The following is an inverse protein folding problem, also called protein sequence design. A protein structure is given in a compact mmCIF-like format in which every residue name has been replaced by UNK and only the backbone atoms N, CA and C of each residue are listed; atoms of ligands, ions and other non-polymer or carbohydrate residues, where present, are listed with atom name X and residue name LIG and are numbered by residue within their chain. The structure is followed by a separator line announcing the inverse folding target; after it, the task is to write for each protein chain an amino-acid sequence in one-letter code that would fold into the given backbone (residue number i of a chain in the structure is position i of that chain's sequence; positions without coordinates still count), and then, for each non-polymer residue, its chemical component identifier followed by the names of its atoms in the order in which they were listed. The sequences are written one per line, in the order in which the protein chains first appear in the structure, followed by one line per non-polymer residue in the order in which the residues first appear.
data_IF_078841341106
#
_entry.id   IF_078841341106
#
_cell.length_a   1.000
_cell.length_b   1.000
_cell.length_c   1.000
_cell.angle_alpha   90.00
_cell.angle_beta   90.00
_cell.angle_gamma   90.00
#
_symmetry.space_group_name_H-M   'P 1'
#
loop_
_entity.id
_entity.type
_entity.pdbx_description
1 polymer ?
#
# COMPACT_ATOMS: atom_id res chain seq x y z
N UNK A 1 -46.59 12.44 -42.42
CA UNK A 1 -46.32 13.49 -40.95
C UNK A 1 -46.14 12.03 -39.43
N UNK A 2 -46.06 10.56 -39.91
CA UNK A 2 -45.43 10.19 -38.90
C UNK A 2 -44.77 9.74 -38.32
N UNK A 3 -43.46 9.88 -39.41
CA UNK A 3 -42.14 9.73 -39.27
C UNK A 3 -40.97 10.77 -38.35
N UNK A 4 -41.16 12.04 -37.93
CA UNK A 4 -40.76 13.11 -37.83
C UNK A 4 -41.22 12.99 -35.76
N UNK A 5 -42.03 11.75 -35.53
CA UNK A 5 -42.13 12.01 -34.03
C UNK A 5 -41.17 10.71 -33.30
N UNK A 6 -40.61 9.96 -34.35
CA UNK A 6 -40.17 8.80 -33.89
C UNK A 6 -38.19 9.19 -33.29
N UNK A 7 -37.91 10.03 -34.18
CA UNK A 7 -36.52 10.97 -34.12
C UNK A 7 -35.82 11.34 -32.95
N UNK A 8 -37.31 11.73 -32.67
CA UNK A 8 -36.72 13.17 -31.08
C UNK A 8 -37.04 12.37 -29.95
N UNK A 9 -37.71 10.96 -29.53
CA UNK A 9 -37.90 10.23 -28.48
C UNK A 9 -36.32 9.30 -28.23
N UNK A 10 -35.62 9.14 -29.45
CA UNK A 10 -34.55 8.32 -29.30
C UNK A 10 -33.40 9.12 -28.97
N UNK A 11 -32.67 10.60 -29.37
CA UNK A 11 -32.19 11.31 -28.94
C UNK A 11 -32.34 11.79 -27.24
N UNK A 12 -33.32 11.55 -26.78
CA UNK A 12 -33.65 11.94 -25.43
C UNK A 12 -33.38 11.31 -24.74
N UNK A 13 -32.82 9.49 -24.72
CA UNK A 13 -32.70 8.39 -24.12
C UNK A 13 -30.89 8.29 -23.84
N UNK A 14 -30.66 8.79 -24.99
CA UNK A 14 -29.03 8.99 -24.68
C UNK A 14 -28.43 9.65 -24.14
N UNK A 15 -29.53 10.99 -23.56
CA UNK A 15 -28.19 11.87 -22.63
C UNK A 15 -28.49 11.47 -21.15
N UNK A 16 -29.34 10.41 -20.76
CA UNK A 16 -29.42 9.86 -19.02
C UNK A 16 -28.39 8.97 -18.83
N UNK A 17 -27.86 8.71 -19.54
CA UNK A 17 -26.03 7.69 -18.92
C UNK A 17 -24.40 8.88 -19.15
N UNK A 18 -25.29 10.00 -19.19
CA UNK A 18 -24.51 10.71 -18.31
C UNK A 18 -23.69 10.59 -16.75
N UNK A 19 -22.90 9.56 -16.65
CA UNK A 19 -22.08 9.11 -15.61
C UNK A 19 -22.61 10.56 -14.72
N UNK A 20 -23.08 9.92 -13.51
CA UNK A 20 -22.38 10.82 -12.59
C UNK A 20 -20.70 10.56 -11.99
N UNK A 21 -20.20 11.68 -12.45
CA UNK A 21 -19.09 11.59 -11.95
C UNK A 21 -19.67 11.76 -10.20
N UNK A 22 -18.94 11.10 -9.69
CA UNK A 22 -19.04 11.18 -8.02
C UNK A 22 -17.39 11.53 -8.39
N UNK A 23 -17.64 12.93 -7.81
CA UNK A 23 -15.84 13.41 -7.95
C UNK A 23 -15.82 12.77 -6.34
N UNK A 24 -14.97 12.01 -6.29
CA UNK A 24 -14.31 11.57 -4.94
C UNK A 24 -13.55 12.61 -4.02
N UNK A 25 -13.28 13.82 -4.77
CA UNK A 25 -12.36 14.70 -4.35
C UNK A 25 -13.65 15.60 -3.54
N UNK A 26 -14.75 15.54 -2.83
CA UNK A 26 -15.52 16.75 -2.78
C UNK A 26 -15.30 16.71 -0.97
N UNK A 27 -13.98 17.03 -0.62
CA UNK A 27 -13.30 17.59 0.70
C UNK A 27 -12.17 17.13 0.97
N UNK A 28 -11.69 18.03 0.89
CA UNK A 28 -9.57 17.82 1.36
C UNK A 28 -9.91 17.27 2.93
N UNK A 29 -10.03 16.19 2.91
CA UNK A 29 -9.92 15.66 4.19
C UNK A 29 -8.25 16.63 4.51
N UNK A 30 -8.60 16.51 6.24
CA UNK A 30 -7.43 16.89 7.26
C UNK A 30 -5.95 16.23 6.72
N UNK A 31 -4.77 16.42 6.13
CA UNK A 31 -3.56 15.66 6.11
C UNK A 31 -3.13 15.46 7.52
N UNK A 32 -2.38 14.23 7.40
CA UNK A 32 -1.59 13.66 8.35
C UNK A 32 -0.32 14.65 8.73
N UNK A 33 -0.45 15.44 9.97
CA UNK A 33 0.69 16.25 10.61
C UNK A 33 2.09 15.95 10.48
N UNK A 34 2.10 14.97 11.61
CA UNK A 34 3.43 14.55 12.00
C UNK A 34 3.18 12.90 12.26
N UNK A 35 4.95 12.57 12.51
CA UNK A 35 5.23 11.41 12.31
C UNK A 35 4.96 10.76 13.97
N UNK A 36 5.62 11.56 14.64
CA UNK A 36 5.66 11.66 16.21
C UNK A 36 4.74 12.07 17.14
N UNK A 37 3.66 12.49 16.89
CA UNK A 37 2.63 13.36 17.67
C UNK A 37 1.27 12.14 17.81
N UNK A 38 1.62 11.26 19.38
CA UNK A 38 0.07 10.74 19.60
C UNK A 38 -0.76 11.90 19.84
N UNK A 39 -1.70 11.64 19.16
CA UNK A 39 -3.16 13.03 19.26
C UNK A 39 -4.20 11.59 19.83
N UNK A 40 -4.61 12.16 21.00
CA UNK A 40 -5.30 11.31 21.79
C UNK A 40 -6.93 11.89 20.51
N UNK A 41 -7.51 11.38 19.90
CA UNK A 41 -9.01 10.78 18.99
C UNK A 41 -10.00 10.19 19.89
N UNK A 42 -11.13 11.03 19.89
CA UNK A 42 -12.13 10.18 20.47
C UNK A 42 -12.23 9.25 19.29
N UNK A 43 -12.74 8.00 19.93
CA UNK A 43 -12.99 7.04 18.97
C UNK A 43 -14.26 6.91 18.65
N UNK A 44 -14.89 6.68 16.99
CA UNK A 44 -16.24 6.33 17.23
C UNK A 44 -16.62 4.87 16.84
N UNK A 45 -18.07 4.57 16.68
CA UNK A 45 -18.21 3.51 16.53
C UNK A 45 -18.75 3.45 15.26
N UNK A 46 -18.65 3.02 14.48
CA UNK A 46 -19.45 2.21 13.26
C UNK A 46 -20.17 0.80 13.08
N UNK A 47 -21.29 0.96 12.35
CA UNK A 47 -22.68 0.23 12.12
C UNK A 47 -22.35 -0.78 11.53
N UNK A 48 -22.11 -0.63 10.24
CA UNK A 48 -21.76 -1.13 8.98
C UNK A 48 -20.51 -1.46 8.72
N UNK A 49 -19.34 -0.80 8.57
CA UNK A 49 -18.56 -1.19 8.05
C UNK A 49 -17.14 0.04 8.36
N UNK A 50 -15.71 0.15 8.21
CA UNK A 50 -14.95 1.19 8.43
C UNK A 50 -13.90 0.73 7.65
N UNK A 51 -13.42 1.78 7.61
CA UNK A 51 -11.61 1.57 6.94
C UNK A 51 -10.69 2.82 7.55
N UNK A 52 -9.52 2.51 7.79
CA UNK A 52 -8.56 2.87 8.51
C UNK A 52 -7.62 2.77 7.37
N UNK A 53 -6.98 3.91 7.06
CA UNK A 53 -5.43 4.07 6.27
C UNK A 53 -4.05 5.02 6.70
N UNK A 54 -3.05 5.09 5.93
CA UNK A 54 -2.38 5.78 6.94
C UNK A 54 -2.75 7.49 6.04
N UNK A 55 -3.49 7.67 5.28
CA UNK A 55 -4.07 8.86 4.53
C UNK A 55 -5.26 9.25 4.58
N UNK A 56 -6.44 10.30 4.49
CA UNK A 56 -7.91 9.87 4.66
C UNK A 56 -8.03 10.22 3.21
N UNK A 57 -7.48 10.87 2.25
CA UNK A 57 -7.33 10.57 0.49
C UNK A 57 -7.47 8.88 0.73
N UNK A 58 -6.67 8.03 0.84
CA UNK A 58 -6.94 6.58 0.95
C UNK A 58 -8.10 5.87 1.98
N UNK A 59 -8.38 6.63 3.09
CA UNK A 59 -9.20 6.15 3.49
C UNK A 59 -10.63 6.33 2.97
N UNK A 60 -10.90 7.40 1.96
CA UNK A 60 -12.07 7.96 1.61
C UNK A 60 -12.36 7.57 0.05
N UNK A 61 -11.09 6.44 -0.37
CA UNK A 61 -11.22 5.69 -1.08
C UNK A 61 -12.07 4.90 -0.96
N UNK A 62 -10.93 3.85 -0.35
CA UNK A 62 -11.72 2.71 0.80
C UNK A 62 -13.19 2.64 1.02
N UNK A 63 -13.53 3.90 1.73
CA UNK A 63 -14.93 4.06 2.75
C UNK A 63 -15.87 4.14 1.25
N UNK A 64 -15.83 4.93 0.17
CA UNK A 64 -16.43 5.20 -1.16
C UNK A 64 -16.50 3.36 -1.58
N UNK A 65 -15.94 3.23 -1.92
CA UNK A 65 -15.67 1.58 -2.76
C UNK A 65 -17.09 0.76 -1.50
N UNK A 66 -16.54 0.52 -0.49
CA UNK A 66 -17.78 -0.22 0.58
C UNK A 66 -19.19 0.32 0.37
N UNK A 67 -18.62 1.64 0.70
CA UNK A 67 -20.54 2.17 0.38
C UNK A 67 -20.87 1.98 -1.00
N UNK A 68 -20.13 1.61 -2.52
CA UNK A 68 -20.97 1.14 -3.37
C UNK A 68 -20.84 0.06 -3.45
N UNK A 69 -20.99 -1.10 -2.55
CA UNK A 69 -21.08 -2.20 -2.47
C UNK A 69 -19.77 -3.18 -2.45
N UNK A 70 -18.77 -2.96 -2.23
CA UNK A 70 -17.29 -3.48 -2.66
C UNK A 70 -17.31 -4.27 -0.99
N UNK A 71 -16.37 -5.40 -1.81
CA UNK A 71 -15.54 -5.84 -0.56
C UNK A 71 -14.68 -5.60 0.02
N UNK A 72 -14.24 -5.70 0.77
CA UNK A 72 -12.83 -5.44 2.09
C UNK A 72 -11.67 -5.43 1.22
N UNK A 73 -11.44 -6.84 0.21
CA UNK A 73 -10.66 -6.61 -0.70
C UNK A 73 -10.69 -5.36 -1.53
N UNK A 74 -11.96 -5.08 -2.47
CA UNK A 74 -12.19 -4.40 -3.10
C UNK A 74 -11.14 -3.01 -2.66
N UNK A 75 -11.83 -2.41 -1.30
CA UNK A 75 -11.73 -1.41 -0.49
C UNK A 75 -10.16 -1.21 -0.31
N UNK A 76 -9.55 -2.11 0.20
CA UNK A 76 -7.87 -2.60 -0.09
C UNK A 76 -7.14 -1.98 -0.70
N UNK A 77 -7.91 -2.59 -2.04
CA UNK A 77 -6.97 -2.12 -3.52
C UNK A 77 -7.43 -0.81 -3.84
N UNK A 78 -8.31 -0.34 -3.90
CA UNK A 78 -8.54 1.65 -4.03
C UNK A 78 -7.74 1.80 -3.01
N UNK A 79 -7.85 1.84 -1.44
CA UNK A 79 -6.56 2.26 -0.85
C UNK A 79 -5.60 2.55 -1.17
N UNK A 80 -4.87 1.10 -1.40
CA UNK A 80 -3.20 1.14 -1.90
C UNK A 80 -3.00 2.04 -2.88
N UNK A 81 -3.51 2.14 -4.38
CA UNK A 81 -3.61 2.52 -5.07
C UNK A 81 -3.53 4.33 -4.94
N UNK A 82 -4.19 4.39 -3.90
CA UNK A 82 -4.15 5.74 -3.52
C UNK A 82 -2.75 6.03 -2.60
N UNK A 83 -2.71 5.15 -1.89
CA UNK A 83 -1.77 5.45 -0.93
C UNK A 83 -0.11 5.64 -1.68
N UNK A 84 0.08 4.41 -2.85
CA UNK A 84 1.05 4.97 -3.60
C UNK A 84 0.74 6.21 -4.38
N UNK A 85 0.52 7.38 -4.23
CA UNK A 85 0.47 8.48 -4.29
C UNK A 85 0.73 9.70 -3.27
N UNK A 86 0.19 9.14 -2.70
CA UNK A 86 -0.09 10.07 -1.29
C UNK A 86 0.80 9.94 0.06
N UNK A 87 1.16 8.69 -0.28
CA UNK A 87 1.99 7.72 1.34
C UNK A 87 3.46 7.08 0.69
N UNK A 88 4.39 7.77 -0.41
CA UNK A 88 4.90 7.31 -2.01
C UNK A 88 6.25 6.61 -0.66
N UNK A 89 6.92 7.81 0.45
CA UNK A 89 7.53 7.09 1.26
C UNK A 89 7.62 5.89 1.73
N UNK A 90 6.08 5.20 1.90
CA UNK A 90 5.82 3.80 2.81
C UNK A 90 4.61 2.99 1.76
N UNK A 91 4.59 3.40 0.56
CA UNK A 91 3.71 2.08 -0.22
C UNK A 91 4.21 2.44 -1.58
N UNK A 92 3.98 1.52 -2.66
CA UNK A 92 4.02 1.52 -3.93
C UNK A 92 3.68 0.65 -4.64
N UNK A 93 2.85 0.57 -5.89
CA UNK A 93 3.11 -0.62 -6.83
C UNK A 93 4.20 -1.88 -7.34
N UNK A 94 5.34 -1.23 -6.64
CA UNK A 94 6.71 -1.46 -6.99
C UNK A 94 7.74 -2.10 -6.37
N UNK A 95 6.68 -2.54 -5.32
CA UNK A 95 7.16 -3.45 -4.24
C UNK A 95 6.55 -4.91 -3.62
N UNK A 96 6.12 -4.86 -2.64
CA UNK A 96 5.33 -6.33 -2.03
C UNK A 96 4.70 -5.89 -0.90
N UNK A 97 3.26 -6.90 -0.59
CA UNK A 97 2.55 -6.65 0.23
C UNK A 97 2.39 -8.04 0.75
N UNK A 98 1.80 -8.36 2.11
CA UNK A 98 0.94 -9.63 2.76
C UNK A 98 -0.40 -9.20 2.48
N UNK A 99 -1.54 -9.90 2.34
CA UNK A 99 -2.53 -9.54 2.71
C UNK A 99 -3.41 -10.75 3.68
N UNK A 100 -4.29 -10.35 4.24
CA UNK A 100 -4.70 -11.24 5.25
C UNK A 100 -6.15 -11.02 5.11
N UNK A 101 -7.07 -12.01 5.20
CA UNK A 101 -8.57 -11.94 4.85
C UNK A 101 -9.31 -12.42 5.48
N UNK A 102 -10.39 -11.94 6.67
CA UNK A 102 -11.43 -12.70 7.40
C UNK A 102 -12.60 -12.84 6.62
N UNK A 103 -13.34 -14.20 5.97
CA UNK A 103 -14.29 -13.77 5.46
C UNK A 103 -15.66 -14.33 6.55
N UNK A 104 -15.49 -14.10 7.66
CA UNK A 104 -16.54 -14.53 9.40
C UNK A 104 -16.27 -15.71 9.70
N UNK A 105 -15.40 -16.36 8.67
CA UNK A 105 -15.24 -18.32 9.62
C UNK A 105 -13.70 -18.64 8.95
N UNK A 106 -13.12 -17.84 8.33
CA UNK A 106 -11.31 -18.56 8.17
C UNK A 106 -10.74 -17.44 7.66
N UNK A 107 -9.30 -17.64 8.35
CA UNK A 107 -8.19 -16.63 7.80
C UNK A 107 -7.51 -17.34 6.70
N UNK A 108 -7.89 -16.63 5.76
CA UNK A 108 -6.66 -16.31 4.80
C UNK A 108 -5.65 -15.60 4.56
N UNK A 109 -4.20 -16.18 4.19
CA UNK A 109 -3.08 -15.62 3.77
C UNK A 109 -2.56 -15.52 2.43
N UNK A 110 -2.20 -14.22 1.36
CA UNK A 110 -1.40 -14.05 0.20
C UNK A 110 -0.19 -13.36 0.50
N UNK A 111 0.60 -13.75 0.29
CA UNK A 111 1.77 -13.53 0.13
C UNK A 111 2.23 -13.23 -0.92
N UNK A 112 2.77 -11.75 -1.49
CA UNK A 112 3.16 -10.69 -2.31
C UNK A 112 4.46 -10.49 -2.02
N UNK A 113 5.14 -10.49 -1.01
CA UNK A 113 6.47 -10.16 -1.27
C UNK A 113 6.98 -10.42 -2.58
N UNK A 114 8.28 -9.17 -2.49
CA UNK A 114 9.27 -9.44 -3.58
C UNK A 114 10.01 -10.74 -3.34
N UNK A 115 10.49 -11.14 -4.96
CA UNK A 115 11.65 -12.14 -4.80
C UNK A 115 12.86 -11.59 -5.28
N UNK A 116 14.08 -12.06 -4.64
CA UNK A 116 15.29 -11.72 -6.05
C UNK A 116 15.20 -12.19 -7.32
N UNK A 117 15.33 -11.36 -7.74
CA UNK A 117 16.13 -11.88 -9.29
C UNK A 117 16.69 -13.35 -9.12
N UNK A 118 16.43 -13.93 -10.39
CA UNK A 118 16.88 -15.40 -10.83
C UNK A 118 18.38 -15.47 -10.81
N UNK A 119 19.19 -14.36 -11.10
CA UNK A 119 20.65 -14.62 -10.79
C UNK A 119 21.01 -13.68 -9.43
N UNK A 120 20.20 -13.58 -8.88
CA UNK A 120 20.48 -12.94 -7.41
C UNK A 120 21.69 -14.33 -6.88
N UNK A 121 22.64 -13.96 -5.82
CA UNK A 121 23.15 -15.13 -5.30
C UNK A 121 23.21 -14.78 -3.82
N UNK A 122 24.46 -15.83 -3.24
CA UNK A 122 25.03 -15.18 -1.87
C UNK A 122 26.06 -14.02 -1.76
N UNK A 123 26.11 -13.42 -3.06
CA UNK A 123 27.31 -12.84 -3.15
C UNK A 123 26.76 -10.99 -3.26
N UNK A 124 25.56 -10.82 -3.67
CA UNK A 124 25.15 -9.79 -4.31
C UNK A 124 25.32 -8.80 -3.75
N UNK A 125 25.53 -8.33 -2.34
CA UNK A 125 25.58 -7.56 -1.42
C UNK A 125 27.61 -7.58 -0.88
N UNK A 126 28.19 -8.35 -1.81
CA UNK A 126 29.55 -7.93 -1.44
C UNK A 126 30.61 -7.19 -2.61
N UNK A 127 31.39 -6.41 -1.91
CA UNK A 127 32.71 -6.15 -2.76
C UNK A 127 33.72 -7.31 -3.57
N UNK A 128 34.23 -6.39 -4.56
CA UNK A 128 35.43 -7.88 -4.94
C UNK A 128 36.57 -8.39 -4.14
N UNK A 129 36.69 -8.05 -2.93
CA UNK A 129 37.47 -8.35 -1.71
C UNK A 129 36.30 -9.32 -1.26
N UNK A 130 35.13 -9.65 -1.38
CA UNK A 130 34.09 -10.26 -0.21
C UNK A 130 34.10 -9.53 0.62
N UNK A 131 34.09 -8.51 0.56
CA UNK A 131 33.02 -7.11 1.91
C UNK A 131 31.84 -7.25 2.29
N UNK A 132 31.23 -6.85 2.78
CA UNK A 132 29.63 -6.74 3.02
C UNK A 132 30.05 -5.28 1.96
N UNK A 133 28.91 -4.33 1.06
CA UNK A 133 28.59 -3.13 0.85
C UNK A 133 28.51 -2.20 2.30
N UNK A 134 28.85 -1.13 2.19
CA UNK A 134 28.46 -0.35 2.95
C UNK A 134 26.69 0.01 2.70
N UNK A 135 26.09 -0.04 3.72
CA UNK A 135 24.28 -0.57 4.00
C UNK A 135 23.74 0.61 2.97
N UNK A 136 24.06 1.78 2.92
CA UNK A 136 23.26 2.26 2.01
C UNK A 136 23.87 2.34 0.32
N UNK A 137 25.28 2.02 0.56
CA UNK A 137 25.60 2.04 -1.00
C UNK A 137 24.70 0.68 -1.81
N UNK A 138 24.16 -0.66 -0.94
CA UNK A 138 23.48 -1.85 -1.58
C UNK A 138 22.09 -0.68 -1.41
N UNK A 139 21.43 -0.16 -0.60
CA UNK A 139 20.08 0.43 -0.42
C UNK A 139 19.79 1.07 -1.75
N UNK A 140 21.06 2.32 -2.25
CA UNK A 140 20.78 2.98 -2.93
C UNK A 140 21.33 2.34 -4.53
N UNK A 141 20.83 1.02 -4.76
CA UNK A 141 21.20 0.80 -6.29
C UNK A 141 20.37 -0.74 -6.93
N UNK A 142 20.63 -0.54 -8.21
CA UNK A 142 19.65 -1.52 -8.90
C UNK A 142 19.79 -3.39 -8.23
N UNK A 143 20.70 -3.28 -7.01
CA UNK A 143 21.01 -4.88 -6.52
C UNK A 143 19.68 -4.87 -5.41
N UNK A 144 19.29 -3.71 -5.02
CA UNK A 144 18.06 -3.62 -3.77
C UNK A 144 16.99 -4.01 -4.23
N UNK A 145 16.91 -3.91 -5.42
CA UNK A 145 15.42 -4.10 -6.51
C UNK A 145 14.28 -5.13 -6.36
N UNK A 146 13.97 -5.89 -5.72
CA UNK A 146 13.31 -6.97 -6.37
C UNK A 146 12.27 -7.60 -6.82
N UNK A 147 11.58 -8.67 -7.34
CA UNK A 147 10.63 -8.81 -8.31
C UNK A 147 9.17 -8.07 -7.61
N UNK A 148 8.81 -6.91 -8.43
CA UNK A 148 7.34 -6.96 -7.57
C UNK A 148 6.22 -7.85 -7.88
N UNK A 149 5.60 -7.74 -6.24
CA UNK A 149 4.35 -8.56 -5.68
C UNK A 149 3.48 -8.32 -5.42
N UNK A 150 3.23 -6.57 -5.41
CA UNK A 150 2.29 -5.84 -4.85
C UNK A 150 0.83 -6.16 -5.60
N UNK A 151 1.05 -5.79 -6.74
CA UNK A 151 -0.62 -6.09 -7.73
C UNK A 151 -0.37 -7.39 -8.14
N UNK A 152 0.55 -8.21 -8.60
CA UNK A 152 0.02 -9.66 -7.99
C UNK A 152 -0.65 -10.36 -7.21
N UNK A 153 -0.10 -10.06 -6.04
CA UNK A 153 -1.28 -10.19 -4.58
C UNK A 153 -2.85 -9.79 -4.58
N UNK A 154 -2.65 -8.19 -5.09
CA UNK A 154 -3.81 -7.92 -4.67
C UNK A 154 -4.94 -8.19 -6.00
N UNK A 155 -4.53 -8.39 -7.03
CA UNK A 155 -5.45 -9.16 -8.01
C UNK A 155 -5.65 -10.68 -7.93
N UNK A 156 -4.95 -11.39 -7.15
CA UNK A 156 -5.51 -12.34 -6.80
C UNK A 156 -6.45 -12.72 -5.59
N UNK A 157 -6.55 -12.33 -4.93
CA UNK A 157 -6.81 -11.56 -3.72
C UNK A 157 -8.45 -11.25 -4.07
N UNK A 158 -8.57 -9.97 -5.11
CA UNK A 158 -9.46 -9.74 -5.97
C UNK A 158 -10.14 -10.63 -6.46
N UNK A 159 -9.92 -11.44 -7.35
CA UNK A 159 -10.54 -12.80 -8.07
C UNK A 159 -11.14 -13.88 -7.40
N UNK A 160 -10.73 -13.96 -6.41
CA UNK A 160 -11.67 -14.31 -4.98
C UNK A 160 -12.16 -14.25 -4.25
N UNK A 161 -12.12 -12.75 -3.73
CA UNK A 161 -12.74 -12.61 -3.18
C UNK A 161 -13.68 -10.65 -3.24
N UNK A 162 -13.26 -10.33 -4.61
CA UNK A 162 -13.33 -8.87 -5.35
C UNK A 162 -14.99 -8.84 -5.85
N UNK A 163 -16.03 -8.14 -5.51
CA UNK A 163 -17.43 -7.70 -5.68
C UNK A 163 -17.46 -6.70 -6.93
N UNK A 164 -16.74 -5.36 -6.52
CA UNK A 164 -16.94 -4.55 -8.19
C UNK A 164 -15.85 -4.86 -9.29
N UNK A 165 -15.54 -4.49 -10.16
CA UNK A 165 -15.20 -4.52 -11.08
C UNK A 165 -13.77 -3.90 -11.19
N UNK A 166 -12.42 -4.12 -11.05
CA UNK A 166 -11.26 -3.83 -10.67
C UNK A 166 -10.77 -2.73 -11.56
N UNK A 167 -11.15 -2.51 -13.05
CA UNK A 167 -11.06 -1.15 -13.37
C UNK A 167 -11.25 0.04 -12.52
N UNK A 168 -12.90 -0.29 -11.65
CA UNK A 168 -13.30 0.94 -11.04
C UNK A 168 -12.26 1.19 -9.44
N UNK A 169 -11.51 0.61 -9.37
CA UNK A 169 -11.07 0.56 -7.64
C UNK A 169 -9.68 0.97 -8.55
N UNK A 170 -8.99 1.27 -9.19
CA UNK A 170 -8.17 1.89 -9.62
C UNK A 170 -8.60 3.39 -9.99
N UNK A 171 -9.62 3.74 -10.73
CA UNK A 171 -10.03 5.36 -10.79
C UNK A 171 -9.68 6.24 -9.69
N UNK A 172 -9.94 6.11 -8.24
CA UNK A 172 -9.66 7.20 -7.16
C UNK A 172 -7.91 7.59 -7.39
N UNK A 173 -7.15 6.57 -7.76
CA UNK A 173 -5.76 6.60 -7.90
C UNK A 173 -5.86 7.63 -9.35
N UNK A 174 -6.22 7.48 -10.55
CA UNK A 174 -5.67 7.60 -11.70
C UNK A 174 -6.28 9.08 -11.58
N UNK A 175 -7.51 9.86 -11.34
CA UNK A 175 -8.39 11.00 -11.00
C UNK A 175 -6.94 11.96 -10.01
N UNK A 176 -6.57 11.08 -8.88
CA UNK A 176 -5.57 11.94 -7.82
C UNK A 176 -4.16 12.13 -8.74
N UNK A 177 -3.79 11.74 -9.77
CA UNK A 177 -2.43 11.18 -10.31
C UNK A 177 -2.86 12.24 -11.38
N UNK A 178 -3.63 12.56 -11.67
CA UNK A 178 -4.29 13.55 -13.17
C UNK A 178 -4.61 15.48 -12.48
N UNK A 179 -5.33 15.09 -11.63
CA UNK A 179 -6.14 16.24 -11.15
C UNK A 179 -4.76 16.55 -10.01
N UNK A 180 -4.29 15.91 -9.62
CA UNK A 180 -3.20 16.18 -8.53
C UNK A 180 -3.96 16.02 -6.78
N UNK A 181 -2.88 16.15 -5.60
CA UNK A 181 -3.11 16.09 -4.70
C UNK A 181 -2.41 16.98 -3.67
N UNK A 182 -3.05 17.93 -2.46
CA UNK A 182 -2.17 18.25 -2.20
C UNK A 182 -1.04 17.61 -1.06
N UNK A 183 0.47 17.95 -1.30
CA UNK A 183 1.11 17.87 -0.37
C UNK A 183 0.99 17.11 1.14
N UNK A 184 1.23 16.67 1.88
CA UNK A 184 0.97 16.24 3.48
C UNK A 184 1.60 17.05 4.32
N UNK A 185 1.62 17.74 4.94
CA UNK A 185 2.98 17.80 6.31
C UNK A 185 4.20 16.75 6.56
N UNK A 186 3.49 15.52 6.69
CA UNK A 186 3.49 14.44 6.69
C UNK A 186 5.08 13.70 5.58
N UNK A 187 4.69 14.01 4.62
CA UNK A 187 5.53 13.92 3.37
C UNK A 187 6.39 14.91 3.05
N UNK A 188 6.08 16.13 3.42
CA UNK A 188 6.98 17.34 3.37
C UNK A 188 8.29 16.85 4.52
N UNK A 189 7.99 16.42 5.53
CA UNK A 189 8.60 16.31 6.83
C UNK A 189 9.64 15.03 5.93
N UNK A 190 9.24 13.85 5.55
CA UNK A 190 9.79 12.95 4.92
C UNK A 190 10.99 13.30 3.92
N UNK A 191 10.22 13.97 3.34
CA UNK A 191 11.14 14.81 1.98
C UNK A 191 12.57 15.66 2.63
N UNK A 192 12.16 16.83 3.45
CA UNK A 192 13.33 17.32 4.74
C UNK A 192 13.71 16.51 4.75
N UNK A 193 13.41 14.81 5.90
CA UNK A 193 14.73 13.86 6.02
C UNK A 193 15.53 13.29 5.14
N UNK A 194 14.99 13.11 4.00
CA UNK A 194 15.41 12.82 2.72
C UNK A 194 16.69 13.64 2.03
N UNK A 195 17.56 12.45 1.94
CA UNK A 195 18.89 13.03 1.20
C UNK A 195 19.65 12.16 -0.15
N UNK A 196 19.02 11.34 -0.25
CA UNK A 196 19.65 10.46 -1.72
C UNK A 196 18.81 10.76 -2.55
N UNK A 197 17.21 11.01 -2.71
CA UNK A 197 15.80 11.07 -3.46
C UNK A 197 16.25 12.30 -4.48
N UNK A 198 16.89 13.01 -3.74
CA UNK A 198 17.23 14.61 -4.48
C UNK A 198 18.40 14.25 -5.74
N UNK A 199 18.55 12.71 -5.94
CA UNK A 199 20.06 12.49 -6.81
C UNK A 199 19.39 11.99 -7.92
N UNK A 200 18.56 11.40 -7.95
CA UNK A 200 17.55 10.78 -9.24
C UNK A 200 16.90 12.38 -9.93
N UNK A 201 17.11 12.14 -10.61
CA UNK A 201 16.78 13.67 -12.02
C UNK A 201 15.08 13.40 -12.01
N UNK A 202 14.12 12.69 -11.77
CA UNK A 202 13.22 12.36 -12.14
C UNK A 202 12.65 12.38 -10.11
N UNK A 203 12.91 12.25 -9.42
CA UNK A 203 12.06 12.09 -8.28
C UNK A 203 12.70 13.85 -7.79
N UNK A 204 13.43 14.45 -8.11
CA UNK A 204 13.84 15.74 -7.93
C UNK A 204 13.05 16.74 -8.86
N UNK A 205 12.89 15.83 -9.72
CA UNK A 205 11.53 17.58 -10.63
C UNK A 205 9.84 17.21 -10.10
N UNK A 206 10.02 15.62 -9.52
CA UNK A 206 8.45 15.93 -8.81
C UNK A 206 8.49 16.23 -7.04
N UNK A 207 9.47 16.43 -6.77
CA UNK A 207 9.11 16.37 -5.25
C UNK A 207 9.96 17.68 -4.84
N UNK A 208 10.98 18.28 -5.46
CA UNK A 208 11.38 19.51 -5.03
C UNK A 208 11.29 20.83 -6.08
N UNK A 209 11.70 21.96 -5.93
CA UNK A 209 11.45 22.95 -6.59
C UNK A 209 13.24 23.28 -6.91
N UNK A 210 13.03 24.57 -7.98
CA UNK A 210 14.44 24.64 -8.59
C UNK A 210 15.80 24.71 -7.57
N UNK A 211 15.64 25.43 -6.23
CA UNK A 211 16.42 25.79 -5.43
C UNK A 211 16.78 24.18 -4.49
N UNK A 212 16.22 23.29 -4.94
CA UNK A 212 16.51 22.10 -4.42
C UNK A 212 15.65 21.69 -3.17
N UNK A 213 14.87 22.56 -2.76
CA UNK A 213 14.25 22.43 -1.21
C UNK A 213 12.77 21.80 -2.03
N UNK A 214 12.04 20.88 -0.79
CA UNK A 214 11.24 20.04 -0.86
C UNK A 214 9.90 20.87 -1.48
N UNK A 215 8.72 20.61 -2.06
CA UNK A 215 8.04 21.98 -2.20
C UNK A 215 6.78 21.97 -1.19
N UNK A 216 6.74 23.17 -1.00
CA UNK A 216 5.61 23.36 0.52
C UNK A 216 4.59 22.65 0.63
N UNK A 217 4.05 22.36 2.04
CA UNK A 217 2.96 21.90 2.56
C UNK A 217 1.78 21.99 1.61
N UNK A 218 1.13 21.55 1.22
CA UNK A 218 -0.17 22.31 0.30
C UNK A 218 0.02 22.51 -1.04
N UNK A 219 1.38 22.32 -1.89
CA UNK A 219 1.80 22.11 -2.98
C UNK A 219 1.12 20.93 -3.51
N UNK A 220 0.06 21.49 -5.11
CA UNK A 220 -0.34 19.96 -5.63
C UNK A 220 0.52 19.62 -6.32
N UNK A 221 0.53 18.38 -6.38
CA UNK A 221 1.41 17.24 -6.98
C UNK A 221 0.80 16.35 -7.78
N UNK A 222 1.40 16.59 -9.06
CA UNK A 222 0.26 15.33 -10.54
C UNK A 222 1.60 14.76 -11.05
N UNK A 223 1.06 13.59 -11.42
CA UNK A 223 1.56 12.91 -11.97
C UNK A 223 0.93 11.80 -13.44
N UNK A 224 1.63 12.63 -14.38
CA UNK A 224 0.56 12.12 -15.40
C UNK A 224 1.04 11.00 -16.50
N UNK A 225 2.13 10.57 -15.68
CA UNK A 225 2.75 9.42 -16.13
C UNK A 225 2.41 8.37 -15.11
N UNK A 226 1.96 8.76 -14.62
CA UNK A 226 1.87 7.15 -13.30
C UNK A 226 0.86 7.16 -13.54
N UNK A 227 -0.80 8.11 -14.08
CA UNK A 227 -2.03 8.21 -14.17
C UNK A 227 -1.68 7.07 -15.89
N UNK A 228 -0.99 7.35 -16.61
CA UNK A 228 -0.90 6.56 -17.63
C UNK A 228 -0.69 4.83 -17.51
N UNK A 229 -0.01 4.81 -16.07
CA UNK A 229 0.86 3.22 -15.79
C UNK A 229 -0.68 2.69 -14.58
N UNK A 230 -1.07 3.70 -14.27
CA UNK A 230 -2.54 3.28 -13.29
C UNK A 230 -3.66 2.74 -14.45
N UNK A 231 -4.01 3.38 -15.84
CA UNK A 231 -4.74 2.96 -16.45
C UNK A 231 -4.31 1.87 -17.08
N UNK A 232 -3.13 1.38 -17.54
CA UNK A 232 -2.59 0.40 -17.88
C UNK A 232 -2.82 -1.10 -17.02
N UNK A 233 -3.04 -0.58 -15.67
CA UNK A 233 -3.01 -1.39 -15.00
C UNK A 233 -4.75 -1.78 -14.18
N UNK A 234 -5.42 -0.46 -14.64
CA UNK A 234 -6.77 -0.65 -14.86
C UNK A 234 -7.48 -1.63 -15.69
N UNK A 235 -6.61 -1.65 -16.93
CA UNK A 235 -6.82 -2.33 -18.67
C UNK A 235 -6.39 -3.83 -18.40
N UNK A 236 -5.20 -3.96 -17.44
CA UNK A 236 -4.08 -5.50 -17.63
C UNK A 236 -4.35 -6.44 -16.25
N UNK A 237 -4.52 -5.51 -15.28
CA UNK A 237 -4.22 -5.96 -14.22
C UNK A 237 -2.71 -5.74 -13.15
N UNK A 238 -1.89 -6.98 -12.87
CA UNK A 238 -0.83 -7.36 -12.48
C UNK A 238 -0.10 -7.62 -14.25
N UNK A 239 -0.49 -7.58 -15.24
CA UNK A 239 0.53 -7.91 -16.35
C UNK A 239 0.77 -6.64 -16.60
N UNK A 240 0.31 -5.38 -16.38
CA UNK A 240 0.52 -4.06 -16.48
C UNK A 240 2.52 -3.98 -16.08
N UNK A 241 2.66 -4.69 -15.00
CA UNK A 241 4.24 -4.95 -14.83
C UNK A 241 4.96 -5.81 -14.68
N UNK A 242 4.26 -7.20 -15.69
CA UNK A 242 4.85 -8.45 -15.86
C UNK A 242 5.20 -8.31 -17.34
N UNK A 243 4.68 -7.50 -18.22
CA UNK A 243 5.03 -7.50 -19.61
C UNK A 243 4.32 -6.15 -20.42
N UNK A 244 5.25 -5.73 -21.35
CA UNK A 244 5.18 -4.33 -22.18
C UNK A 244 5.79 -3.62 -21.87
N UNK A 245 5.81 -2.14 -21.99
CA UNK A 245 6.75 -0.72 -21.90
C UNK A 245 7.06 -0.64 -20.82
N UNK A 246 6.05 -0.49 -19.60
CA UNK A 246 6.06 -0.34 -17.97
C UNK A 246 7.13 -1.09 -17.79
N UNK A 247 7.10 -2.92 -17.84
CA UNK A 247 7.78 -4.07 -17.56
C UNK A 247 9.36 -4.01 -17.89
N UNK A 248 9.42 -3.15 -19.36
CA UNK A 248 10.99 -3.01 -20.40
C UNK A 248 11.18 -1.71 -19.53
N UNK A 249 11.01 -0.91 -19.11
CA UNK A 249 11.75 0.32 -18.46
C UNK A 249 11.66 -0.08 -16.93
N UNK A 250 10.88 -0.74 -16.21
CA UNK A 250 11.11 -1.17 -14.75
C UNK A 250 12.76 -1.64 -15.09
N UNK A 251 13.01 -2.98 -15.71
CA UNK A 251 14.02 -4.04 -15.89
C UNK A 251 14.94 -2.80 -16.54
N UNK A 252 15.12 -2.00 -17.46
CA UNK A 252 15.88 -1.07 -17.74
C UNK A 252 16.74 -0.11 -16.96
N UNK A 253 15.76 0.69 -16.05
CA UNK A 253 15.97 1.03 -14.81
C UNK A 253 16.66 0.38 -14.03
N UNK A 254 16.75 -1.00 -13.37
CA UNK A 254 16.94 -1.41 -12.61
C UNK A 254 18.48 -1.83 -13.23
N UNK A 255 19.13 -2.05 -14.49
CA UNK A 255 20.11 -2.76 -15.12
C UNK A 255 20.81 -1.54 -15.53
N UNK A 256 20.55 -0.30 -15.62
CA UNK A 256 21.24 0.75 -16.18
C UNK A 256 21.63 1.88 -14.95
N UNK A 257 21.32 1.13 -13.62
CA UNK A 257 21.53 1.77 -12.38
C UNK A 257 23.14 2.63 -12.59
N UNK A 258 23.66 3.60 -12.60
CA UNK A 258 24.64 4.34 -12.59
C UNK A 258 26.16 3.74 -12.34
N UNK A 259 25.87 3.30 -11.15
CA UNK A 259 27.02 2.66 -9.97
C UNK A 259 26.86 1.27 -9.81
N UNK A 260 25.73 0.85 -9.73
CA UNK A 260 25.51 -0.44 -9.15
C UNK A 260 24.42 -1.33 -10.06
N UNK A 261 24.51 -1.26 -11.16
CA UNK A 261 22.99 -2.46 -11.98
C UNK A 261 22.73 -3.46 -11.26
N UNK A 262 21.51 -3.50 -11.24
CA UNK A 262 20.79 -4.93 -10.67
C UNK A 262 20.88 -6.04 -11.97
N UNK A 263 20.26 -7.25 -11.62
CA UNK A 263 20.31 -8.44 -12.66
C UNK A 263 18.78 -8.68 -13.44
N UNK A 264 17.75 -7.99 -12.54
CA UNK A 264 16.23 -7.97 -12.96
C UNK A 264 16.61 -8.35 -14.69
N UNK A 265 15.21 -9.41 -14.61
CA UNK A 265 15.11 -9.77 -16.29
C UNK A 265 13.62 -9.39 -16.62
N UNK A 266 13.16 -9.42 -17.40
CA UNK A 266 11.39 -9.71 -18.24
C UNK A 266 11.07 -11.01 -17.76
N UNK A 267 11.93 -12.41 -17.53
CA UNK A 267 11.50 -13.00 -17.50
C UNK A 267 11.32 -13.69 -15.92
N UNK A 268 12.07 -12.66 -14.68
CA UNK A 268 11.41 -12.50 -13.02
C UNK A 268 10.23 -11.96 -13.45
N UNK A 269 10.31 -10.90 -13.91
CA UNK A 269 8.58 -10.43 -13.60
C UNK A 269 7.59 -11.07 -14.29
N UNK A 270 7.73 -11.92 -15.36
CA UNK A 270 6.69 -12.73 -15.91
C UNK A 270 6.44 -13.87 -15.19
N UNK A 271 7.43 -14.75 -14.41
CA UNK A 271 7.39 -15.68 -13.32
C UNK A 271 7.18 -15.54 -12.20
N UNK A 272 6.74 -14.23 -11.98
CA UNK A 272 6.48 -13.71 -10.39
C UNK A 272 5.06 -14.26 -10.11
N UNK A 273 5.24 -15.27 -8.81
CA UNK A 273 3.87 -15.70 -8.32
C UNK A 273 3.38 -15.54 -6.66
N UNK A 274 1.94 -15.34 -6.56
CA UNK A 274 1.80 -15.17 -5.47
C UNK A 274 1.62 -16.57 -4.41
N UNK A 275 1.93 -16.48 -3.06
CA UNK A 275 2.06 -17.76 -2.76
C UNK A 275 0.95 -17.81 -1.39
N UNK A 276 -0.34 -18.36 -1.76
CA UNK A 276 -1.34 -18.81 -0.74
C UNK A 276 -0.74 -19.50 0.44
N UNK A 277 -0.16 -18.76 1.72
CA UNK A 277 0.14 -19.35 2.79
C UNK A 277 -0.98 -19.70 4.04
N UNK A 278 -0.53 -21.04 5.35
CA UNK A 278 -1.35 -20.91 6.06
C UNK A 278 -0.94 -19.56 7.41
N UNK A 279 -1.65 -19.29 7.61
CA UNK A 279 -1.77 -17.64 8.47
C UNK A 279 -1.60 -18.75 10.19
N UNK A 280 -0.59 -17.83 11.14
CA UNK A 280 -0.34 -18.02 12.04
C UNK A 280 -1.08 -17.69 13.17
N UNK A 281 -1.69 -19.15 13.37
CA UNK A 281 -2.65 -18.90 14.56
C UNK A 281 -2.69 -19.35 15.89
N UNK A 282 -3.10 -18.47 17.32
CA UNK A 282 -2.29 -19.23 18.39
C UNK A 282 -3.67 -18.77 19.64
N UNK A 283 -4.26 -18.99 20.52
CA UNK A 283 -5.15 -18.63 21.11
C UNK A 283 -4.85 -18.20 22.37
N UNK A 284 -5.23 -17.12 22.62
CA UNK A 284 -4.94 -15.76 23.65
C UNK A 284 -6.19 -15.39 24.89
N UNK A 285 -5.78 -15.92 25.98
CA UNK A 285 -6.44 -15.43 27.32
C UNK A 285 -6.43 -14.09 27.76
N UNK A 286 -7.04 -13.17 27.77
CA UNK A 286 -7.03 -11.98 28.76
C UNK A 286 -7.03 -12.12 29.92
N UNK A 287 -6.32 -12.39 30.84
CA UNK A 287 -6.06 -13.17 32.34
C UNK A 287 -6.71 -11.55 33.18
N UNK A 288 -7.47 -10.48 33.09
CA UNK A 288 -7.93 -9.63 34.02
C UNK A 288 -9.56 -10.00 33.61
N UNK A 289 -9.98 -10.55 32.35
CA UNK A 289 -11.57 -10.17 32.18
C UNK A 289 -12.06 -12.41 31.83
N UNK A 290 -10.61 -13.04 32.00
CA UNK A 290 -10.75 -14.27 31.45
C UNK A 290 -11.54 -14.44 29.61
N UNK A 291 -11.52 -13.57 29.03
CA UNK A 291 -12.21 -14.11 27.25
C UNK A 291 -10.87 -14.27 26.78
N UNK A 292 -11.34 -15.40 25.96
CA UNK A 292 -10.51 -16.30 25.22
C UNK A 292 -10.61 -15.50 23.48
N UNK A 293 -9.32 -15.37 23.46
CA UNK A 293 -9.51 -14.77 21.38
C UNK A 293 -8.61 -15.90 20.87
N UNK A 294 -9.20 -15.82 19.64
CA UNK A 294 -7.83 -16.38 18.64
C UNK A 294 -7.37 -14.88 17.60
N UNK A 295 -6.07 -15.38 17.77
CA UNK A 295 -5.25 -14.40 17.34
C UNK A 295 -4.41 -15.06 16.19
N UNK A 296 -4.67 -14.00 14.51
CA UNK A 296 -4.21 -14.52 13.47
C UNK A 296 -3.31 -13.56 12.95
N UNK A 297 -2.31 -13.99 12.60
CA UNK A 297 -1.46 -12.95 11.91
C UNK A 297 -0.46 -13.65 11.07
N UNK A 298 0.10 -13.41 9.72
CA UNK A 298 0.60 -13.86 8.64
C UNK A 298 2.41 -14.12 9.08
N UNK A 299 2.38 -15.62 8.40
CA UNK A 299 3.23 -16.29 8.87
C UNK A 299 4.55 -16.15 8.62
N UNK A 300 6.01 -16.55 8.79
CA UNK A 300 6.88 -16.20 7.65
C UNK A 300 6.95 -16.55 6.39
N UNK A 301 7.33 -15.06 5.16
CA UNK A 301 8.63 -14.47 5.89
C UNK A 301 8.23 -12.92 6.88
N UNK A 302 7.06 -13.19 7.22
CA UNK A 302 6.88 -11.62 8.07
C UNK A 302 7.24 -12.43 9.18
N UNK A 303 8.17 -11.41 10.08
CA UNK A 303 8.25 -11.60 11.58
C UNK A 303 6.83 -11.09 12.58
N UNK A 304 5.63 -10.65 11.74
CA UNK A 304 5.14 -9.90 12.69
C UNK A 304 4.03 -11.09 13.97
N UNK A 305 3.10 -12.09 13.06
CA UNK A 305 2.71 -12.96 13.89
C UNK A 305 3.57 -13.32 15.17
N UNK A 306 4.96 -13.95 14.06
CA UNK A 306 5.59 -14.71 15.50
C UNK A 306 5.86 -14.17 17.04
N UNK A 307 6.34 -12.21 16.29
CA UNK A 307 6.77 -11.80 17.62
C UNK A 307 5.59 -11.02 18.52
N UNK A 308 4.59 -10.98 18.09
CA UNK A 308 3.23 -10.67 18.64
C UNK A 308 3.10 -11.98 19.81
N UNK A 309 2.53 -12.88 19.05
CA UNK A 309 2.32 -14.45 19.47
C UNK A 309 3.54 -14.69 20.90
N UNK A 310 4.70 -14.14 20.67
CA UNK A 310 5.87 -14.23 21.96
C UNK A 310 5.69 -13.24 22.75
N UNK A 311 5.43 -12.05 22.14
CA UNK A 311 4.69 -11.35 23.64
C UNK A 311 3.83 -11.39 24.07
N UNK A 312 3.06 -11.93 23.92
CA UNK A 312 1.84 -12.00 24.52
C UNK A 312 1.68 -13.32 25.11
N UNK A 313 2.82 -14.79 24.97
CA UNK A 313 2.80 -15.55 25.30
C UNK A 313 3.44 -15.31 26.93
N UNK A 314 4.77 -14.64 26.33
CA UNK A 314 5.82 -14.57 27.90
C UNK A 314 4.92 -13.17 28.57
N UNK A 315 3.84 -12.47 28.26
CA UNK A 315 3.22 -11.26 29.05
C UNK A 315 2.22 -12.17 30.02
N UNK A 316 2.01 -13.14 29.73
CA UNK A 316 1.07 -14.07 30.53
C UNK A 316 1.34 -15.03 31.51
N UNK A 317 2.88 -15.26 31.27
CA UNK A 317 3.68 -15.67 32.45
C UNK A 317 4.24 -15.01 33.15
N UNK A 318 3.47 -13.54 33.28
CA UNK A 318 4.33 -12.76 33.99
C UNK A 318 3.07 -11.79 34.96
N UNK A 319 3.17 -11.44 35.76
CA UNK A 319 2.34 -10.41 36.78
C UNK A 319 1.56 -9.25 35.84
N UNK A 320 2.71 -8.33 34.58
CA UNK A 320 1.45 -7.83 33.54
C UNK A 320 0.25 -8.07 32.94
N UNK A 321 0.12 -9.10 32.54
CA UNK A 321 -1.18 -9.94 32.11
C UNK A 321 -2.24 -9.53 33.29
N UNK A 322 -2.41 -9.32 34.19
CA UNK A 322 -3.25 -9.37 35.30
C UNK A 322 -3.34 -7.90 35.88
N UNK A 323 -2.38 -6.73 35.96
CA UNK A 323 -1.85 -5.38 36.03
C UNK A 323 -3.34 -4.40 35.47
N UNK A 324 -3.75 -3.69 35.86
CA UNK A 324 -4.87 -2.56 35.76
C UNK A 324 -4.14 -1.56 34.81
N UNK A 325 -4.65 -1.32 33.66
CA UNK A 325 -4.44 0.13 33.24
C UNK A 325 -5.04 1.38 33.84
N UNK A 326 -4.06 2.00 34.07
CA UNK A 326 -4.35 3.24 35.13
C UNK A 326 -4.54 4.27 33.94
N UNK A 327 -5.86 4.86 34.16
CA UNK A 327 -6.46 5.71 33.18
C UNK A 327 -5.96 5.57 31.51
N UNK A 328 -6.44 4.04 31.27
CA UNK A 328 -6.10 3.90 30.17
C UNK A 328 -4.41 3.28 29.87
N UNK A 329 -3.60 3.81 30.50
CA UNK A 329 -2.14 3.85 30.34
C UNK A 329 -1.25 2.49 30.77
N UNK A 330 -0.76 1.89 30.71
CA UNK A 330 0.12 1.00 31.47
C UNK A 330 1.28 1.61 32.43
N UNK A 331 1.00 1.22 33.72
CA UNK A 331 2.25 1.84 34.60
C UNK A 331 3.61 1.30 34.56
N UNK A 332 4.37 2.06 35.31
CA UNK A 332 6.53 1.82 34.86
C UNK A 332 6.65 0.18 35.41
N UNK A 333 5.83 -0.42 36.23
CA UNK A 333 6.23 -1.73 36.58
C UNK A 333 5.64 -3.18 35.44
N UNK A 334 4.22 -2.53 34.63
CA UNK A 334 3.66 -2.71 33.67
C UNK A 334 4.67 -2.76 32.08
N UNK A 335 5.73 -1.66 32.17
CA UNK A 335 6.54 -1.31 30.70
C UNK A 335 8.00 -2.18 31.10
N UNK A 336 8.26 -2.37 32.33
CA UNK A 336 9.26 -3.25 33.17
C UNK A 336 9.08 -4.58 32.45
N UNK A 337 8.11 -5.22 32.42
CA UNK A 337 8.14 -6.70 31.99
C UNK A 337 7.61 -6.38 30.33
N UNK A 338 7.48 -5.49 29.67
CA UNK A 338 7.07 -5.29 28.36
C UNK A 338 8.46 -5.13 27.51
N UNK A 339 9.25 -4.60 28.31
CA UNK A 339 10.56 -4.23 27.31
C UNK A 339 11.49 -4.81 27.82
#
# INVERSE_FOLDING_TARGET
SKLMLAAVVLAGALSACALKQNSFLLATPDQPKDQAGHQAKPGWATQGFSVAAANPLATAAGYQVLKAGGSAIDAAIAVQMVLTLVEPQSSGIGGGAFVLHHDGKKVEAYDGREVAPSAATDKLFLDAQGKPLPFMEGVLSGLSVGVPGTLSVLETAHKEHGKLPWATLIQPAIQLAEQGFKLSPRLHQALLAENDLINDAVAASYFYDAQRKPHPVGYVLKNPELAAVLRDIADRGSLALKQGAVAQALVQKVRQHPTKPGSMTLQDLAQYKVIKREPLCFDHVVQTTGKGFQICGFPPPSSGALAIGQILGILNNTPAGKMPLQQGLPDSDWLHFYT
#
